data_IF_262088751782
#
_entry.id   IF_262088751782
#
_cell.length_a   1.000
_cell.length_b   1.000
_cell.length_c   1.000
_cell.angle_alpha   90.00
_cell.angle_beta   90.00
_cell.angle_gamma   90.00
#
_symmetry.space_group_name_H-M   'P 1'
#
loop_
_entity.id
_entity.type
_entity.pdbx_description
1 polymer ?
#
# COMPACT_ATOMS: atom_id res chain seq x y z
N UNK A 1 11.90 42.35 5.48
CA UNK A 1 11.93 41.23 4.27
C UNK A 1 13.16 40.02 4.14
N UNK A 2 14.00 39.71 5.03
CA UNK A 2 14.26 38.52 5.47
C UNK A 2 13.94 37.57 6.21
N UNK A 3 12.57 38.61 7.23
CA UNK A 3 11.58 37.38 7.66
C UNK A 3 10.84 36.75 6.70
N UNK A 4 9.95 37.35 5.82
CA UNK A 4 9.29 37.36 4.71
C UNK A 4 10.04 36.43 3.74
N UNK A 5 11.07 36.13 3.49
CA UNK A 5 11.79 35.08 2.50
C UNK A 5 11.64 33.95 3.64
N UNK A 6 12.11 34.10 4.80
CA UNK A 6 12.33 32.78 5.52
C UNK A 6 11.14 31.86 5.63
N UNK A 7 9.81 32.83 5.77
CA UNK A 7 8.36 32.69 5.91
C UNK A 7 8.23 31.48 4.67
N UNK A 8 8.16 32.61 3.01
CA UNK A 8 8.07 31.83 2.06
C UNK A 8 8.85 30.62 2.02
N UNK A 9 9.87 31.02 2.41
CA UNK A 9 10.86 29.67 2.52
C UNK A 9 10.45 28.04 3.21
N UNK A 10 9.78 28.56 4.43
CA UNK A 10 9.20 27.56 5.08
C UNK A 10 7.38 26.70 4.21
N UNK A 11 7.05 28.10 3.80
CA UNK A 11 5.78 27.72 3.16
C UNK A 11 5.79 26.76 1.99
N UNK A 12 6.90 26.96 1.23
CA UNK A 12 7.89 26.06 0.18
C UNK A 12 7.84 24.97 0.40
N UNK A 13 8.71 24.24 1.28
CA UNK A 13 8.80 23.16 2.39
C UNK A 13 7.93 22.41 2.47
N UNK A 14 7.15 23.57 3.13
CA UNK A 14 6.12 22.20 3.68
C UNK A 14 5.34 21.87 2.14
N UNK A 15 4.80 22.31 0.97
CA UNK A 15 4.12 22.25 0.03
C UNK A 15 5.09 21.06 -0.95
N UNK A 16 6.23 20.89 -0.77
CA UNK A 16 7.56 20.43 -1.23
C UNK A 16 7.11 18.54 -0.75
N UNK A 17 7.07 18.97 0.70
CA UNK A 17 6.84 17.72 1.73
C UNK A 17 5.85 17.11 1.37
N UNK A 18 4.57 17.64 1.29
CA UNK A 18 2.76 17.49 0.93
C UNK A 18 2.62 16.66 -0.31
N UNK A 19 3.58 17.27 -1.25
CA UNK A 19 3.09 16.60 -2.80
C UNK A 19 4.13 15.58 -3.03
N UNK A 20 5.50 15.31 -1.93
CA UNK A 20 6.11 14.34 -2.06
C UNK A 20 6.10 13.23 -1.23
N UNK A 21 5.45 13.40 0.19
CA UNK A 21 4.46 12.26 0.34
C UNK A 21 3.56 11.66 0.04
N UNK A 22 2.73 12.49 -0.71
CA UNK A 22 1.34 12.04 -2.14
C UNK A 22 2.32 10.98 -2.84
N UNK A 23 3.47 11.80 -3.70
CA UNK A 23 3.70 10.99 -5.00
C UNK A 23 4.14 9.81 -4.40
N UNK A 24 5.24 9.49 -2.91
CA UNK A 24 5.39 8.35 -2.75
C UNK A 24 4.88 7.41 -2.26
N UNK A 25 3.44 8.37 -2.01
CA UNK A 25 2.34 6.93 -1.36
C UNK A 25 1.99 6.21 -2.49
N UNK A 26 1.27 7.36 -3.64
CA UNK A 26 1.12 6.71 -5.28
C UNK A 26 2.70 5.68 -5.68
N UNK A 27 3.39 5.62 -5.78
CA UNK A 27 4.29 4.91 -6.16
C UNK A 27 4.38 3.52 -5.48
N UNK A 28 4.27 3.65 -3.91
CA UNK A 28 4.40 2.63 -3.03
C UNK A 28 3.09 1.60 -3.55
N UNK A 29 1.93 2.20 -3.46
CA UNK A 29 0.62 1.38 -3.71
C UNK A 29 0.21 0.79 -5.02
N UNK A 30 1.19 1.49 -6.27
CA UNK A 30 1.33 1.34 -7.67
C UNK A 30 2.07 -0.31 -7.89
N UNK A 31 3.44 0.30 -6.67
CA UNK A 31 4.48 -1.39 -6.54
C UNK A 31 3.27 -2.56 -5.78
N UNK A 32 2.59 -1.73 -5.21
CA UNK A 32 2.07 -3.38 -4.50
C UNK A 32 0.61 -3.77 -5.23
N UNK A 33 -0.13 -3.10 -6.21
CA UNK A 33 -0.71 -3.68 -6.77
C UNK A 33 -0.14 -4.64 -7.99
N UNK A 34 0.77 -3.84 -8.31
CA UNK A 34 1.79 -5.45 -9.54
C UNK A 34 1.61 -6.41 -9.21
N UNK A 35 2.44 -6.43 -7.41
CA UNK A 35 2.80 -7.90 -7.19
C UNK A 35 1.69 -8.28 -6.59
N UNK A 36 0.44 -7.64 -6.53
CA UNK A 36 -0.93 -8.77 -6.55
C UNK A 36 -1.21 -9.04 -7.80
N UNK A 37 -1.29 -8.78 -8.76
CA UNK A 37 -1.46 -9.21 -9.81
C UNK A 37 -0.40 -9.93 -10.52
N UNK A 38 0.26 -9.72 -10.58
CA UNK A 38 1.31 -11.17 -10.70
C UNK A 38 0.89 -12.13 -9.85
N UNK A 39 0.65 -12.15 -8.67
CA UNK A 39 0.55 -13.20 -7.84
C UNK A 39 -1.19 -14.11 -8.48
N UNK A 40 -1.55 -13.23 -8.73
CA UNK A 40 -3.48 -13.73 -9.06
C UNK A 40 -2.59 -14.22 -10.63
N UNK A 41 -1.72 -13.87 -11.34
CA UNK A 41 -1.91 -14.11 -12.92
C UNK A 41 -1.02 -15.32 -13.04
N UNK A 42 -0.27 -15.75 -12.02
CA UNK A 42 0.50 -16.93 -11.58
C UNK A 42 -0.35 -18.37 -11.14
N UNK A 43 -0.86 -18.00 -9.87
CA UNK A 43 -1.94 -18.72 -9.24
C UNK A 43 -3.29 -19.06 -10.40
N UNK A 44 -3.77 -18.41 -11.04
CA UNK A 44 -4.45 -18.81 -12.80
C UNK A 44 -3.71 -19.59 -13.29
N UNK A 45 -2.96 -19.38 -13.58
CA UNK A 45 -1.46 -19.83 -14.61
C UNK A 45 -1.40 -21.30 -14.07
N UNK A 46 -1.32 -21.93 -12.81
CA UNK A 46 -1.35 -22.78 -12.29
C UNK A 46 0.57 -23.41 -12.04
N UNK A 47 1.21 -22.43 -12.05
CA UNK A 47 2.64 -21.98 -11.93
C UNK A 47 2.92 -22.47 -10.57
N UNK A 48 4.32 -23.44 -10.27
CA UNK A 48 5.22 -23.35 -9.40
C UNK A 48 5.52 -22.21 -9.23
N UNK A 49 5.54 -20.63 -9.42
CA UNK A 49 6.24 -19.46 -9.36
C UNK A 49 5.23 -19.31 -8.23
N UNK A 50 3.82 -19.18 -7.79
CA UNK A 50 3.39 -18.30 -7.04
C UNK A 50 3.78 -18.46 -5.77
N UNK A 51 4.59 -19.14 -4.90
CA UNK A 51 5.30 -19.21 -3.86
C UNK A 51 6.54 -17.97 -3.85
N UNK A 52 7.09 -18.17 -4.50
CA UNK A 52 7.63 -16.98 -5.03
C UNK A 52 7.19 -15.45 -5.43
N UNK A 53 6.49 -15.64 -5.78
CA UNK A 53 5.24 -14.47 -6.10
C UNK A 53 4.45 -14.09 -4.55
N UNK A 54 4.09 -15.13 -3.83
CA UNK A 54 3.82 -14.49 -2.37
C UNK A 54 5.01 -13.97 -1.43
N UNK A 55 5.94 -15.02 -1.54
CA UNK A 55 7.12 -14.03 -0.89
C UNK A 55 7.15 -13.03 -1.03
N UNK A 56 7.70 -12.49 -2.37
CA UNK A 56 7.81 -11.10 -2.94
C UNK A 56 7.27 -10.01 -2.39
N UNK A 57 5.90 -10.34 -2.34
CA UNK A 57 5.14 -9.48 -1.90
C UNK A 57 4.69 -9.44 -0.45
N UNK A 58 5.06 -10.11 0.74
CA UNK A 58 4.95 -10.57 1.75
C UNK A 58 6.37 -9.23 2.42
N UNK A 59 7.75 -9.68 1.33
CA UNK A 59 8.87 -8.45 1.48
C UNK A 59 8.04 -7.17 0.98
N UNK A 60 7.50 -7.24 0.16
CA UNK A 60 7.24 -5.32 0.09
C UNK A 60 6.35 -5.01 0.57
N UNK A 61 5.07 -6.00 1.36
CA UNK A 61 4.51 -5.56 2.03
C UNK A 61 5.35 -5.06 3.08
N UNK A 62 6.09 -5.51 3.62
CA UNK A 62 6.97 -4.92 5.20
C UNK A 62 7.53 -3.81 4.46
N UNK A 63 8.14 -3.44 3.37
CA UNK A 63 8.59 -2.23 3.43
C UNK A 63 7.53 -1.22 2.88
N UNK A 64 6.35 -1.58 2.25
CA UNK A 64 5.34 -0.46 2.20
C UNK A 64 4.53 0.08 3.53
N UNK A 65 4.56 -0.77 4.67
CA UNK A 65 4.07 -0.98 5.77
C UNK A 65 5.24 0.53 7.14
N UNK A 66 6.20 0.13 6.59
CA UNK A 66 7.40 1.42 7.42
C UNK A 66 7.24 2.32 6.74
N UNK A 67 6.85 2.88 4.77
CA UNK A 67 6.97 3.88 4.58
C UNK A 67 5.75 4.95 4.56
N UNK A 68 4.71 3.65 4.81
CA UNK A 68 3.15 4.27 4.73
C UNK A 68 2.90 4.56 6.08
N UNK A 69 3.29 3.41 7.51
CA UNK A 69 2.72 3.96 8.84
C UNK A 69 3.03 5.81 9.23
N UNK A 70 3.98 5.93 8.47
CA UNK A 70 4.24 7.42 8.99
C UNK A 70 3.43 8.46 8.59
N UNK A 71 2.70 7.97 7.54
CA UNK A 71 1.34 8.61 7.18
C UNK A 71 0.32 8.36 7.21
N UNK A 72 -0.50 7.17 7.45
CA UNK A 72 -1.50 6.94 7.81
C UNK A 72 -1.74 6.07 9.74
N UNK A 73 -3.01 5.51 10.09
CA UNK A 73 -3.29 4.69 11.23
C UNK A 73 -2.81 3.27 11.14
N UNK A 74 -2.17 3.35 12.54
CA UNK A 74 -1.90 1.77 12.51
C UNK A 74 -2.56 0.89 12.02
N UNK A 75 -3.91 0.86 12.68
CA UNK A 75 -5.13 -0.19 12.77
C UNK A 75 -5.21 -1.03 11.50
N UNK A 76 -5.90 0.26 10.14
CA UNK A 76 -5.46 -0.70 8.84
C UNK A 76 -4.45 -1.36 8.19
N UNK A 77 -3.46 -0.79 8.50
CA UNK A 77 -1.90 -1.49 8.57
C UNK A 77 -1.91 -2.89 9.12
N UNK A 78 -2.43 -2.85 10.43
CA UNK A 78 -2.05 -4.02 10.77
C UNK A 78 -3.54 -5.23 10.60
N UNK A 79 -4.43 -4.82 9.82
CA UNK A 79 -5.34 -5.86 9.45
C UNK A 79 -5.11 -5.69 7.93
N UNK A 80 -4.42 -5.49 7.34
CA UNK A 80 -3.67 -5.84 5.71
C UNK A 80 -2.48 -6.70 6.18
N UNK A 81 -1.67 -6.66 7.21
CA UNK A 81 -0.44 -7.61 7.98
C UNK A 81 -0.88 -9.11 8.14
N UNK A 82 -2.32 -8.38 9.01
CA UNK A 82 -3.01 -9.86 8.94
C UNK A 82 -3.41 -10.82 7.66
N UNK A 83 -4.15 -10.21 6.80
CA UNK A 83 -3.88 -10.59 5.62
C UNK A 83 -3.69 -11.29 4.56
N UNK A 84 -1.89 -10.51 4.83
CA UNK A 84 -0.69 -10.86 4.32
C UNK A 84 0.04 -12.36 4.78
N UNK A 85 -0.09 -12.28 5.70
CA UNK A 85 0.29 -13.32 6.56
C UNK A 85 -0.45 -14.73 6.32
N UNK A 86 -1.72 -14.41 6.01
CA UNK A 86 -2.58 -15.76 5.56
C UNK A 86 -2.07 -15.96 4.33
N UNK A 87 -1.86 -15.44 3.63
CA UNK A 87 -1.79 -15.73 2.07
C UNK A 87 -0.80 -16.89 2.14
N UNK A 88 0.51 -17.18 2.53
CA UNK A 88 1.12 -18.55 2.57
C UNK A 88 0.59 -19.54 2.75
N UNK A 89 -0.54 -19.98 4.62
CA UNK A 89 -1.11 -20.73 4.52
C UNK A 89 -2.04 -21.01 3.57
N UNK A 90 -3.00 -20.08 2.96
CA UNK A 90 -4.23 -20.51 1.98
C UNK A 90 -4.07 -20.92 0.96
N UNK A 91 -2.77 -20.53 0.53
CA UNK A 91 -1.39 -20.88 -1.00
C UNK A 91 -1.37 -22.58 -0.47
N UNK A 92 -0.77 -23.39 0.26
CA UNK A 92 -0.56 -24.28 0.78
C UNK A 92 -1.80 -25.30 0.59
N UNK A 93 -3.07 -24.75 1.02
CA UNK A 93 -4.17 -25.49 1.38
C UNK A 93 -4.73 -25.80 0.20
N UNK A 94 -4.81 -24.87 -0.91
CA UNK A 94 -5.09 -24.48 -2.09
C UNK A 94 -6.51 -24.02 -1.90
N UNK A 95 -6.52 -23.29 -1.13
CA UNK A 95 -7.89 -22.51 -0.61
C UNK A 95 -8.57 -21.41 -1.79
N UNK A 96 -9.70 -21.93 -2.61
CA UNK A 96 -10.40 -20.67 -2.67
C UNK A 96 -10.06 -19.46 -2.53
N UNK A 97 -10.07 -19.37 -1.48
CA UNK A 97 -10.45 -18.33 -0.54
C UNK A 97 -8.77 -17.08 -0.96
N UNK A 98 -8.06 -17.90 -1.65
CA UNK A 98 -6.52 -17.41 -2.07
C UNK A 98 -6.57 -15.92 -2.47
N UNK A 99 -7.55 -15.90 -3.81
CA UNK A 99 -7.33 -14.59 -4.60
C UNK A 99 -8.51 -13.79 -4.03
N UNK A 100 -9.27 -14.36 -3.33
CA UNK A 100 -10.34 -13.57 -2.58
C UNK A 100 -9.67 -12.39 -0.96
N UNK A 101 -8.77 -12.93 -0.78
CA UNK A 101 -7.48 -12.50 0.62
C UNK A 101 -6.94 -11.70 -0.38
N UNK A 102 -6.53 -11.73 -1.69
CA UNK A 102 -5.52 -10.70 -2.24
C UNK A 102 -6.54 -9.96 -2.79
N UNK A 103 -7.28 -9.71 -2.99
CA UNK A 103 -8.62 -9.13 -3.89
C UNK A 103 -8.86 -7.88 -2.08
N UNK A 104 -8.61 -8.61 -1.63
CA UNK A 104 -9.14 -7.90 0.13
C UNK A 104 -7.67 -6.59 0.64
N UNK A 105 -6.71 -7.40 0.29
CA UNK A 105 -5.49 -6.57 0.74
C UNK A 105 -5.59 -5.46 -0.50
N UNK A 106 -5.86 -5.96 -1.88
CA UNK A 106 -6.34 -4.62 -2.52
C UNK A 106 -6.62 -3.21 -2.32
N UNK A 107 -7.93 -3.84 -2.33
CA UNK A 107 -9.27 -2.99 -1.53
C UNK A 107 -8.67 -2.12 0.11
N UNK A 108 -8.01 -2.74 1.04
CA UNK A 108 -7.50 -1.66 2.05
C UNK A 108 -7.04 -1.24 1.73
N UNK A 109 -5.61 -1.43 0.59
CA UNK A 109 -4.06 -0.54 0.35
C UNK A 109 -4.89 0.71 -0.73
N UNK A 110 -5.92 0.27 -1.48
CA UNK A 110 -6.70 1.37 -2.35
C UNK A 110 -7.49 2.40 -0.95
N UNK A 111 -8.24 1.79 0.14
CA UNK A 111 -8.87 2.93 1.24
C UNK A 111 -8.06 3.63 2.01
N UNK A 112 -6.86 3.22 1.90
CA UNK A 112 -5.25 3.32 2.65
C UNK A 112 -5.05 5.09 1.80
N UNK A 113 -4.52 4.25 0.86
CA UNK A 113 -4.38 5.76 -0.39
C UNK A 113 -5.36 7.01 -0.71
N UNK A 114 -6.67 6.52 -0.71
CA UNK A 114 -8.03 7.38 -0.79
C UNK A 114 -8.27 8.29 0.69
N UNK A 115 -7.88 7.47 1.66
CA UNK A 115 -8.12 8.61 2.57
C UNK A 115 -6.84 9.50 2.96
N UNK A 116 -5.71 9.55 2.22
CA UNK A 116 -4.49 10.60 2.23
C UNK A 116 -4.73 11.81 1.43
N UNK A 117 -5.99 11.94 0.25
CA UNK A 117 -6.15 12.57 -0.72
C UNK A 117 -7.01 13.71 -0.03
N UNK A 118 -6.97 14.16 0.06
CA UNK A 118 -7.55 15.93 0.60
C UNK A 118 -8.86 16.09 -0.71
N UNK A 119 -9.97 15.40 -0.13
CA UNK A 119 -11.22 15.64 -1.50
C UNK A 119 -11.75 17.03 -0.98
N UNK A 120 -12.04 17.74 -2.19
CA UNK A 120 -12.64 19.13 -1.43
C UNK A 120 -14.06 18.76 -1.28
N UNK A 121 -14.91 17.79 -1.21
CA UNK A 121 -15.90 17.88 -0.38
C UNK A 121 -15.39 16.97 0.98
N UNK A 122 -14.99 18.17 1.99
CA UNK A 122 -14.81 17.27 3.30
C UNK A 122 -16.14 17.42 3.95
N UNK A 123 -16.68 17.00 4.09
CA UNK A 123 -18.54 16.90 4.59
C UNK A 123 -19.38 15.80 5.07
N UNK A 124 -18.36 14.99 6.14
CA UNK A 124 -19.50 13.83 6.88
C UNK A 124 -19.01 12.40 6.16
#
# INVERSE_FOLDING_TARGET
MKRIILCCGIFAALIALSCGSLYMLKRCNSGLYERIDDCMAQYEAGSDGVYESVERLQDYWGEYYVKVSFLTRSSTLDDISYSVAKLEPLLDEESEEFVSELRSIRFWAFLVYESQIPHFRSVF
#
